data_IF_128984685677
#
_entry.id   IF_128984685677
#
_cell.length_a   1.000
_cell.length_b   1.000
_cell.length_c   1.000
_cell.angle_alpha   90.00
_cell.angle_beta   90.00
_cell.angle_gamma   90.00
#
_symmetry.space_group_name_H-M   'P 1'
#
loop_
_entity.id
_entity.type
_entity.pdbx_description
1 polymer ?
#
# COMPACT_ATOMS: atom_id res chain seq x y z
N UNK A 1 9.96 -4.10 21.35
CA UNK A 1 8.95 -2.77 22.79
C UNK A 1 8.08 -2.32 22.46
N UNK A 2 6.66 -2.44 23.04
CA UNK A 2 5.32 -2.20 22.88
C UNK A 2 4.95 -0.83 24.36
N UNK A 3 4.52 0.51 23.61
CA UNK A 3 4.66 1.25 23.91
C UNK A 3 3.03 0.92 24.77
N UNK A 4 2.84 1.35 26.16
CA UNK A 4 1.28 1.66 26.72
C UNK A 4 0.28 2.10 26.51
N UNK A 5 1.16 3.40 25.61
CA UNK A 5 -0.48 4.17 25.22
C UNK A 5 -0.79 3.41 23.74
N UNK A 6 -0.28 2.30 23.57
CA UNK A 6 -0.83 1.94 22.06
C UNK A 6 -2.12 0.54 22.74
N UNK A 7 -2.93 0.92 21.94
CA UNK A 7 -4.57 -0.16 21.92
C UNK A 7 -4.63 -1.54 20.86
N UNK A 8 -3.70 -2.18 21.30
CA UNK A 8 -3.54 -3.70 21.00
C UNK A 8 -4.71 -4.46 21.36
N UNK A 9 -5.73 -4.73 20.18
CA UNK A 9 -6.86 -6.04 20.48
C UNK A 9 -5.86 -7.54 20.88
N UNK A 10 -7.06 -8.23 22.08
CA UNK A 10 -5.89 -9.07 22.27
C UNK A 10 -6.21 -10.55 21.38
N UNK A 11 -7.06 -10.40 20.11
CA UNK A 11 -6.96 -11.04 19.33
C UNK A 11 -5.87 -10.71 18.05
N UNK A 12 -5.27 -10.00 17.95
CA UNK A 12 -4.29 -9.49 17.34
C UNK A 12 -2.64 -10.67 17.44
N UNK A 13 -2.66 -10.78 16.17
CA UNK A 13 -1.45 -11.52 16.18
C UNK A 13 -0.20 -10.99 15.82
N UNK A 14 0.99 -11.12 17.18
CA UNK A 14 2.29 -9.89 17.08
C UNK A 14 3.41 -11.36 16.95
N UNK A 15 3.58 -11.15 16.39
CA UNK A 15 5.29 -11.95 15.67
C UNK A 15 6.53 -11.37 17.41
N UNK A 16 7.57 -11.95 16.54
CA UNK A 16 8.40 -11.68 17.47
C UNK A 16 9.03 -10.30 17.62
N UNK A 17 10.02 -9.88 18.29
CA UNK A 17 10.76 -8.83 18.01
C UNK A 17 9.84 -7.28 17.53
N UNK A 18 8.84 -7.63 17.62
CA UNK A 18 8.16 -6.31 17.12
C UNK A 18 8.00 -5.14 18.07
N UNK A 19 8.27 -3.75 17.39
CA UNK A 19 7.99 -2.66 18.06
C UNK A 19 7.22 -1.72 17.56
N UNK A 20 6.37 -1.24 18.82
CA UNK A 20 5.11 -0.30 18.80
C UNK A 20 5.06 0.30 19.40
N UNK A 21 5.40 2.07 18.84
CA UNK A 21 5.82 3.32 19.67
C UNK A 21 4.40 3.83 19.72
N UNK A 22 4.11 5.13 20.44
CA UNK A 22 2.79 5.53 21.21
C UNK A 22 1.81 5.85 20.41
N UNK A 23 0.16 5.20 20.96
CA UNK A 23 -0.54 5.60 20.18
C UNK A 23 -1.00 5.34 19.05
N UNK A 24 -0.53 4.25 19.09
CA UNK A 24 -1.15 2.92 17.65
C UNK A 24 -2.68 2.29 17.94
N UNK A 25 -3.50 2.05 17.08
CA UNK A 25 -3.91 1.24 16.85
C UNK A 25 -4.12 0.06 16.11
N UNK A 26 -4.08 -1.40 16.85
CA UNK A 26 -3.98 -2.62 15.87
C UNK A 26 -5.51 -3.52 16.26
N UNK A 27 -6.39 -3.35 15.50
CA UNK A 27 -7.42 -3.94 15.63
C UNK A 27 -7.55 -5.97 15.86
N UNK A 28 -8.59 -6.51 16.05
CA UNK A 28 -8.52 -8.18 16.50
C UNK A 28 -7.99 -8.97 14.94
N UNK A 29 -8.29 -8.58 14.27
CA UNK A 29 -8.04 -9.38 12.81
C UNK A 29 -6.30 -9.34 12.05
N UNK A 30 -5.96 -8.36 12.67
CA UNK A 30 -4.77 -7.69 12.55
C UNK A 30 -3.18 -8.81 12.93
N UNK A 31 -2.46 -9.12 11.52
CA UNK A 31 -1.56 -9.85 11.45
C UNK A 31 0.16 -9.66 11.50
N UNK A 32 0.58 -9.47 12.31
CA UNK A 32 2.14 -8.57 12.60
C UNK A 32 2.94 -9.42 12.46
N UNK A 33 4.14 -9.86 11.81
CA UNK A 33 4.92 -10.44 11.75
C UNK A 33 6.20 -10.46 11.89
N UNK A 34 7.30 -10.66 12.01
CA UNK A 34 8.72 -10.94 12.93
C UNK A 34 9.36 -9.54 12.99
N UNK A 35 9.69 -8.76 13.79
CA UNK A 35 10.56 -7.43 13.35
C UNK A 35 10.18 -6.24 12.56
N UNK A 36 8.94 -6.11 12.88
CA UNK A 36 8.02 -5.36 12.21
C UNK A 36 8.28 -3.80 13.07
N UNK A 37 8.18 -2.40 12.72
CA UNK A 37 8.27 -1.68 13.31
C UNK A 37 7.24 -0.36 13.12
N UNK A 38 6.28 -0.53 13.81
CA UNK A 38 5.17 0.73 13.93
C UNK A 38 5.96 2.12 14.90
N UNK A 39 6.05 3.16 14.41
CA UNK A 39 6.54 4.31 14.82
C UNK A 39 5.96 4.80 16.03
N UNK A 40 4.47 5.50 15.69
CA UNK A 40 3.65 6.22 16.21
C UNK A 40 2.52 6.66 15.60
N UNK A 41 1.31 6.52 16.21
CA UNK A 41 -0.33 7.13 15.66
C UNK A 41 -0.46 6.26 14.57
N UNK A 42 -0.27 5.22 14.41
CA UNK A 42 -0.89 4.29 13.36
C UNK A 42 -2.23 3.93 13.78
N UNK A 43 -2.84 3.53 12.65
CA UNK A 43 -4.26 2.86 12.67
C UNK A 43 -4.20 1.88 11.46
N UNK A 44 -3.99 0.42 12.28
CA UNK A 44 -4.33 -0.58 11.75
C UNK A 44 -5.37 -1.74 12.17
N UNK A 45 -6.41 -1.88 11.04
CA UNK A 45 -7.81 -2.74 10.75
C UNK A 45 -8.16 -3.78 9.83
N UNK A 46 -9.05 -4.63 10.24
CA UNK A 46 -9.89 -5.59 9.46
C UNK A 46 -8.72 -6.78 9.51
N UNK A 47 -8.91 -7.69 8.23
CA UNK A 47 -8.03 -8.82 8.22
C UNK A 47 -6.93 -8.92 7.30
N UNK A 48 -5.85 -7.68 7.95
CA UNK A 48 -4.95 -7.43 7.37
C UNK A 48 -3.35 -7.72 8.10
N UNK A 49 -2.58 -8.86 7.21
CA UNK A 49 -1.48 -9.45 7.50
C UNK A 49 -0.29 -7.95 7.01
N UNK A 50 1.00 -8.48 8.02
CA UNK A 50 1.80 -7.39 7.48
C UNK A 50 3.55 -7.96 7.48
N UNK A 51 3.95 -8.32 6.88
CA UNK A 51 5.14 -9.19 6.54
C UNK A 51 6.66 -8.80 7.75
N UNK A 52 7.57 -9.69 7.71
CA UNK A 52 8.70 -9.43 8.54
C UNK A 52 9.39 -8.40 8.09
N UNK A 53 10.04 -7.35 9.30
CA UNK A 53 10.77 -6.66 8.88
C UNK A 53 10.17 -5.04 8.58
N UNK A 54 8.96 -5.06 7.76
CA UNK A 54 7.76 -3.79 7.43
C UNK A 54 8.32 -2.59 8.50
N UNK A 55 8.20 -1.51 8.25
CA UNK A 55 8.27 0.19 8.86
C UNK A 55 7.45 0.69 8.45
N UNK A 56 6.76 1.31 9.15
CA UNK A 56 5.26 2.20 9.00
C UNK A 56 5.60 3.02 9.95
N UNK A 57 5.79 4.66 9.37
CA UNK A 57 5.75 5.94 9.44
C UNK A 57 4.37 6.48 10.36
N UNK A 58 4.80 7.65 10.77
CA UNK A 58 3.13 7.90 11.58
C UNK A 58 2.28 8.32 11.30
N UNK A 59 0.78 8.01 11.20
CA UNK A 59 -0.49 8.45 10.62
C UNK A 59 -0.99 7.72 9.44
N UNK A 60 -0.12 6.39 9.20
CA UNK A 60 -0.55 5.58 8.52
C UNK A 60 -1.50 5.07 8.69
N UNK A 61 -2.87 4.95 7.75
CA UNK A 61 -4.14 3.92 7.85
C UNK A 61 -4.52 3.19 7.25
N UNK A 62 -4.12 2.13 7.48
CA UNK A 62 -4.05 0.85 6.93
C UNK A 62 -5.03 -0.21 6.89
N UNK A 63 -6.01 -0.85 6.12
CA UNK A 63 -6.96 -2.04 6.88
C UNK A 63 -8.06 -1.57 6.46
N UNK A 64 -8.53 -0.20 6.93
CA UNK A 64 -10.02 0.40 7.05
C UNK A 64 -10.26 0.25 5.59
N UNK A 65 -11.79 0.20 5.27
CA UNK A 65 -12.68 -0.43 4.43
C UNK A 65 -12.54 0.73 3.40
N UNK A 66 -12.84 -0.15 2.08
CA UNK A 66 -12.79 0.22 0.74
C UNK A 66 -13.94 1.65 1.09
N UNK A 67 -13.41 2.54 -0.45
CA UNK A 67 -13.90 3.84 -0.64
C UNK A 67 -14.91 3.82 -1.52
N UNK A 68 -15.16 2.22 -2.44
CA UNK A 68 -15.77 2.13 -3.22
C UNK A 68 -17.49 1.88 -2.73
N UNK A 69 -18.24 2.89 -3.16
CA UNK A 69 -19.69 2.73 -2.87
C UNK A 69 -20.38 1.48 -3.16
N UNK A 70 -19.88 0.20 -3.96
CA UNK A 70 -20.42 -1.17 -3.91
C UNK A 70 -19.98 -2.00 -2.48
N UNK A 71 -19.13 -1.09 -1.69
CA UNK A 71 -19.07 -2.19 -0.65
C UNK A 71 -20.24 -2.78 0.26
N UNK A 72 -20.09 -3.67 0.44
CA UNK A 72 -21.64 -3.36 1.64
C UNK A 72 -21.56 -4.33 3.06
N UNK A 73 -19.68 -4.29 3.42
CA UNK A 73 -19.57 -4.87 4.39
C UNK A 73 -18.80 -6.32 4.01
N UNK A 74 -18.42 -6.91 2.98
CA UNK A 74 -18.54 -8.51 2.80
C UNK A 74 -16.72 -8.55 3.09
N UNK A 75 -16.68 -9.80 3.28
CA UNK A 75 -15.15 -10.25 3.73
C UNK A 75 -14.13 -9.34 2.54
N UNK A 76 -13.00 -9.29 3.01
CA UNK A 76 -12.25 -8.79 2.45
C UNK A 76 -10.86 -9.24 2.88
N UNK A 77 -9.94 -8.64 2.89
CA UNK A 77 -8.19 -8.61 3.09
C UNK A 77 -7.01 -7.89 2.49
N UNK A 78 -6.26 -7.38 3.44
CA UNK A 78 -5.21 -6.84 2.76
C UNK A 78 -3.82 -7.63 3.08
N UNK A 79 -3.15 -8.11 1.83
CA UNK A 79 -1.86 -8.59 2.57
C UNK A 79 -0.49 -7.61 1.95
N UNK A 80 0.37 -7.35 3.32
CA UNK A 80 1.79 -6.69 2.65
C UNK A 80 3.09 -7.54 2.92
N UNK A 81 3.33 -7.49 2.04
CA UNK A 81 4.90 -8.53 2.39
C UNK A 81 6.08 -7.73 3.30
N UNK A 82 7.16 -8.17 3.34
CA UNK A 82 8.64 -7.75 3.89
C UNK A 82 9.40 -6.48 3.36
N UNK A 83 10.45 -6.12 4.77
CA UNK A 83 10.55 -5.12 4.30
C UNK A 83 10.28 -3.67 3.45
N UNK A 84 9.22 -3.69 3.57
CA UNK A 84 8.47 -2.51 3.23
C UNK A 84 8.48 -1.66 3.68
N UNK A 85 8.93 -0.39 3.56
CA UNK A 85 8.48 1.08 3.98
C UNK A 85 7.70 1.49 3.68
N UNK A 86 6.57 1.81 4.73
CA UNK A 86 5.73 2.73 4.36
C UNK A 86 5.36 4.00 4.82
N UNK A 87 5.43 4.99 4.53
CA UNK A 87 5.96 6.37 5.19
C UNK A 87 4.61 7.13 5.46
N UNK A 88 4.67 8.38 6.36
CA UNK A 88 3.65 9.33 6.91
C UNK A 88 2.19 9.72 5.98
N UNK A 89 1.13 9.28 6.56
CA UNK A 89 -0.20 9.76 6.00
C UNK A 89 -0.35 8.83 4.54
N UNK A 90 -0.18 7.62 4.67
CA UNK A 90 -0.40 6.45 3.83
C UNK A 90 -1.60 6.09 3.89
N UNK A 91 -2.28 5.85 2.89
CA UNK A 91 -3.34 5.22 3.16
C UNK A 91 -3.68 4.15 2.17
N UNK A 92 -3.92 2.56 3.01
CA UNK A 92 -4.28 1.30 2.23
C UNK A 92 -5.56 0.59 2.96
N UNK A 93 -6.46 0.71 1.36
CA UNK A 93 -7.37 -0.49 1.64
C UNK A 93 -7.54 -1.66 1.26
N UNK A 94 -8.31 -2.61 2.07
CA UNK A 94 -8.49 -4.38 1.46
C UNK A 94 -9.69 -4.29 0.23
N UNK A 95 -9.55 -5.06 -0.71
CA UNK A 95 -10.25 -5.48 -1.61
C UNK A 95 -11.76 -5.36 -1.38
N UNK A 96 -12.46 -6.00 -2.54
CA UNK A 96 -13.84 -6.08 -2.71
C UNK A 96 -14.44 -7.16 -3.00
N UNK A 97 -15.68 -7.71 -3.08
CA UNK A 97 -16.04 -9.08 -3.77
C UNK A 97 -15.90 -8.90 -5.29
N UNK A 98 -16.07 -7.59 -5.98
CA UNK A 98 -15.99 -7.28 -7.07
C UNK A 98 -14.77 -7.48 -8.26
N UNK A 99 -13.74 -7.53 -6.99
CA UNK A 99 -12.06 -7.21 -7.19
C UNK A 99 -11.40 -8.55 -6.52
N UNK A 100 -11.64 -9.42 -6.18
CA UNK A 100 -11.07 -11.01 -5.72
C UNK A 100 -10.89 -10.78 -4.70
N UNK A 101 -11.69 -9.89 -3.56
CA UNK A 101 -11.43 -9.41 -1.91
C UNK A 101 -10.03 -9.11 -1.38
N UNK A 102 -9.24 -8.67 -1.93
CA UNK A 102 -7.93 -9.05 -1.56
C UNK A 102 -6.99 -7.70 -2.20
N UNK A 103 -6.74 -6.45 -1.45
CA UNK A 103 -5.32 -5.65 -2.10
C UNK A 103 -4.09 -6.58 -1.08
N UNK A 104 -3.28 -6.56 -2.72
CA UNK A 104 -1.84 -7.11 -1.94
C UNK A 104 -0.05 -6.44 -2.62
N UNK A 105 0.17 -6.38 -1.49
CA UNK A 105 1.56 -5.66 -1.76
C UNK A 105 2.88 -6.53 -1.68
N UNK A 106 3.50 -6.23 -2.50
CA UNK A 106 4.97 -6.93 -2.29
C UNK A 106 5.70 -7.18 -1.34
N UNK A 107 6.94 -7.38 -1.84
CA UNK A 107 8.23 -6.83 -0.82
C UNK A 107 9.11 -5.46 -1.45
N UNK A 108 9.68 -5.36 0.02
CA UNK A 108 11.24 -4.33 -0.26
C UNK A 108 10.15 -2.59 -0.92
N UNK A 109 9.19 -2.36 -1.06
CA UNK A 109 8.38 -1.27 -1.68
C UNK A 109 8.74 -0.28 -0.51
N UNK A 110 8.79 1.09 -1.13
CA UNK A 110 8.70 2.61 -0.21
C UNK A 110 7.51 3.20 -0.82
N UNK A 111 6.68 3.37 -0.24
CA UNK A 111 5.24 4.06 -0.05
C UNK A 111 5.92 5.44 0.67
N UNK A 112 6.13 6.42 -0.26
CA UNK A 112 6.20 7.77 0.51
C UNK A 112 5.35 8.35 0.83
N UNK A 113 5.56 9.73 1.14
CA UNK A 113 4.11 10.09 2.01
C UNK A 113 3.02 10.44 1.30
N UNK A 114 1.75 10.70 1.94
CA UNK A 114 0.46 10.42 0.97
C UNK A 114 0.22 9.69 -0.02
N UNK A 115 0.51 8.52 0.04
CA UNK A 115 0.63 7.68 -1.10
C UNK A 115 -0.73 7.22 -1.00
N UNK A 116 -1.81 6.56 -2.07
CA UNK A 116 -2.81 5.81 -1.66
C UNK A 116 -3.37 4.83 -2.30
N UNK A 117 -3.17 3.64 -1.82
CA UNK A 117 -3.34 1.99 -2.62
C UNK A 117 -4.99 1.93 -2.41
N UNK A 118 -5.68 1.90 -3.30
CA UNK A 118 -7.21 1.74 -2.91
C UNK A 118 -7.07 0.17 -2.92
N UNK A 119 -8.65 -0.20 -3.00
CA UNK A 119 -8.79 -1.71 -2.67
C UNK A 119 -8.67 -2.56 -4.25
N UNK A 120 -7.98 -3.97 -4.22
CA UNK A 120 -8.46 -4.83 -5.24
C UNK A 120 -6.85 -4.39 -6.36
N UNK A 121 -5.71 -3.62 -5.62
CA UNK A 121 -4.24 -3.06 -5.92
C UNK A 121 -4.01 -4.44 -5.86
N UNK A 122 -3.03 -4.89 -7.03
CA UNK A 122 -1.65 -5.91 -7.07
C UNK A 122 -0.73 -4.91 -7.18
N UNK A 123 0.57 -4.88 -5.83
CA UNK A 123 1.44 -3.98 -6.19
C UNK A 123 2.96 -5.72 -6.11
N UNK A 124 3.48 -5.41 -6.56
CA UNK A 124 4.72 -6.41 -7.38
C UNK A 124 6.25 -5.92 -6.04
N UNK A 125 7.51 -6.52 -6.54
CA UNK A 125 8.36 -5.93 -5.38
C UNK A 125 9.35 -5.06 -5.95
N UNK A 126 10.06 -4.49 -4.79
CA UNK A 126 10.97 -3.30 -5.54
C UNK A 126 10.68 -1.46 -5.88
N UNK A 127 9.06 -2.20 -5.90
CA UNK A 127 8.10 -0.79 -6.08
C UNK A 127 8.54 0.42 -5.69
N UNK A 128 8.62 1.69 -6.07
CA UNK A 128 8.94 2.83 -5.34
C UNK A 128 7.72 3.82 -5.76
N UNK A 129 6.78 4.40 -4.85
CA UNK A 129 5.65 5.02 -4.97
C UNK A 129 6.19 6.38 -4.49
N UNK A 130 6.08 7.69 -5.08
CA UNK A 130 6.66 8.78 -4.34
C UNK A 130 5.36 9.64 -3.51
N UNK A 131 5.83 10.69 -3.25
CA UNK A 131 4.86 11.67 -2.63
C UNK A 131 3.27 11.50 -3.38
N UNK A 132 2.34 11.54 -2.80
CA UNK A 132 1.11 12.07 -2.91
C UNK A 132 0.97 11.27 -3.80
N UNK A 133 0.94 9.61 -4.55
CA UNK A 133 0.67 9.28 -5.63
C UNK A 133 -0.95 8.33 -5.22
N UNK A 134 -1.82 8.71 -5.63
CA UNK A 134 -3.24 7.92 -5.71
C UNK A 134 -3.24 7.24 -6.47
N UNK A 135 -3.40 5.63 -6.75
CA UNK A 135 -3.39 4.57 -7.15
C UNK A 135 -5.01 4.20 -6.66
N UNK A 136 -6.30 4.16 -8.00
CA UNK A 136 -7.40 3.59 -8.30
C UNK A 136 -7.28 2.42 -7.80
N UNK A 137 -8.46 1.79 -7.80
CA UNK A 137 -8.85 0.50 -7.32
C UNK A 137 -8.55 -0.30 -8.56
N UNK A 138 -8.41 -1.58 -8.35
CA UNK A 138 -8.02 -2.63 -9.61
C UNK A 138 -6.47 -2.57 -10.23
N UNK A 139 -5.88 -1.54 -9.49
CA UNK A 139 -4.45 -1.22 -10.31
C UNK A 139 -3.45 -2.59 -9.95
N UNK A 140 -2.55 -2.44 -11.17
CA UNK A 140 -1.56 -3.83 -11.22
C UNK A 140 -0.20 -3.26 -11.14
N UNK A 141 0.64 -3.05 -10.42
CA UNK A 141 2.10 -2.52 -10.49
C UNK A 141 3.11 -3.77 -9.95
N UNK A 142 3.30 -3.97 -11.51
CA UNK A 142 4.77 -5.49 -11.60
C UNK A 142 6.27 -4.54 -11.07
N UNK A 143 7.03 -5.72 -10.61
CA UNK A 143 8.22 -5.51 -9.98
C UNK A 143 9.21 -4.49 -10.55
N UNK A 144 9.51 -3.50 -9.23
CA UNK A 144 10.90 -2.75 -9.55
C UNK A 144 10.36 -1.21 -10.27
N UNK A 145 8.82 -0.82 -10.53
CA UNK A 145 8.50 0.16 -11.24
C UNK A 145 8.43 1.35 -10.18
N UNK A 146 8.77 2.42 -10.76
CA UNK A 146 9.26 3.92 -10.23
C UNK A 146 7.60 4.94 -10.46
N UNK A 147 7.09 5.01 -9.66
CA UNK A 147 5.98 6.12 -9.86
C UNK A 147 6.46 7.90 -9.07
N UNK A 148 6.77 8.54 -10.02
CA UNK A 148 7.02 10.11 -9.54
C UNK A 148 5.67 10.96 -8.80
N UNK A 149 6.02 11.97 -7.95
CA UNK A 149 5.22 12.05 -7.21
C UNK A 149 4.33 13.05 -7.81
N UNK A 150 2.87 13.35 -6.85
CA UNK A 150 1.92 13.94 -7.38
C UNK A 150 1.33 13.24 -8.21
N UNK A 151 1.75 11.95 -9.44
CA UNK A 151 1.02 11.36 -10.33
C UNK A 151 -0.42 10.60 -10.03
N UNK A 152 -1.28 10.33 -10.88
CA UNK A 152 -2.57 9.72 -10.04
C UNK A 152 -2.21 8.45 -10.83
N UNK A 153 -2.64 7.67 -11.19
CA UNK A 153 -3.13 6.08 -11.56
C UNK A 153 -4.35 6.07 -11.48
N UNK A 154 -4.96 5.73 -13.02
CA UNK A 154 -6.22 5.28 -12.89
C UNK A 154 -6.97 3.94 -12.54
N UNK A 155 -8.25 3.69 -12.09
CA UNK A 155 -8.36 2.30 -11.76
C UNK A 155 -8.34 1.17 -13.26
N UNK A 156 -7.90 -0.07 -13.00
CA UNK A 156 -7.74 -1.09 -13.45
C UNK A 156 -6.33 -0.75 -14.56
N UNK A 157 -5.63 0.06 -14.43
CA UNK A 157 -4.38 0.29 -14.88
C UNK A 157 -2.78 -0.31 -14.73
N UNK A 158 -2.62 -1.13 -15.84
CA UNK A 158 -1.49 -1.77 -15.64
C UNK A 158 -0.26 -1.31 -15.85
N UNK A 159 0.86 -1.29 -14.71
CA UNK A 159 2.26 -0.60 -15.36
C UNK A 159 3.22 -1.85 -14.83
N UNK A 160 3.94 -2.17 -16.05
CA UNK A 160 4.78 -3.10 -16.08
C UNK A 160 6.34 -3.13 -15.85
N UNK A 161 6.75 -4.27 -15.72
CA UNK A 161 8.03 -4.21 -14.70
C UNK A 161 9.04 -3.37 -15.53
N UNK A 162 9.59 -2.52 -14.29
CA UNK A 162 10.92 -1.91 -14.36
C UNK A 162 10.09 -0.52 -15.13
N UNK A 163 9.06 -0.05 -15.86
CA UNK A 163 8.55 0.80 -16.08
C UNK A 163 8.85 2.20 -14.90
N UNK A 164 8.81 3.27 -15.66
CA UNK A 164 9.13 4.54 -14.92
C UNK A 164 8.29 5.83 -15.22
N UNK A 165 7.01 5.59 -14.22
CA UNK A 165 6.59 6.64 -14.50
C UNK A 165 6.98 8.56 -14.14
N UNK A 166 7.05 9.70 -14.51
CA UNK A 166 7.21 10.76 -14.47
C UNK A 166 6.78 11.17 -13.21
N UNK A 167 6.89 12.51 -12.78
CA UNK A 167 6.41 13.17 -11.78
C UNK A 167 5.34 14.06 -12.32
N UNK A 168 3.84 14.27 -11.64
CA UNK A 168 3.10 14.52 -12.32
C UNK A 168 2.32 14.12 -13.16
N UNK A 169 2.32 13.18 -13.19
CA UNK A 169 1.72 12.17 -14.36
C UNK A 169 0.73 11.77 -14.51
N UNK A 170 -0.78 12.23 -15.25
CA UNK A 170 -1.80 11.35 -15.13
C UNK A 170 -2.20 10.01 -15.96
N UNK A 171 -1.72 9.12 -15.51
CA UNK A 171 -1.82 7.64 -15.79
C UNK A 171 -2.68 6.90 -16.01
N UNK A 172 -3.22 6.89 -17.80
CA UNK A 172 -4.98 6.74 -17.99
C UNK A 172 -4.72 5.26 -18.73
N UNK A 173 -3.99 4.58 -19.12
CA UNK A 173 -3.17 3.62 -20.01
C UNK A 173 -2.50 3.13 -19.45
N UNK A 174 -2.50 1.52 -19.73
CA UNK A 174 -1.26 0.61 -19.37
C UNK A 174 0.09 1.31 -19.49
N UNK A 175 1.08 1.29 -18.82
CA UNK A 175 1.97 1.37 -19.33
C UNK A 175 3.30 0.08 -19.29
N UNK A 176 3.77 -0.10 -21.00
CA UNK A 176 4.30 -1.54 -21.31
C UNK A 176 5.53 -1.73 -19.88
N UNK A 177 6.30 -2.86 -20.41
CA UNK A 177 7.69 -3.02 -18.93
C UNK A 177 8.77 -2.35 -19.64
N UNK A 178 9.39 -1.93 -18.78
CA UNK A 178 10.50 -1.09 -19.29
C UNK A 178 10.26 0.31 -19.77
N UNK A 179 8.95 0.80 -20.19
CA UNK A 179 8.24 2.05 -20.39
C UNK A 179 8.52 3.00 -19.70
N UNK A 180 9.28 4.24 -20.53
CA UNK A 180 9.49 5.51 -20.01
C UNK A 180 7.85 6.18 -19.90
N UNK A 181 6.77 7.09 -18.64
CA UNK A 181 5.98 6.86 -19.16
C UNK A 181 5.85 8.20 -18.78
N UNK A 182 5.09 9.77 -19.16
CA UNK A 182 4.96 11.40 -19.01
C UNK A 182 4.23 11.57 -19.27
N UNK A 183 3.17 12.92 -18.70
CA UNK A 183 2.01 13.73 -19.13
C UNK A 183 0.81 13.63 -18.40
N UNK A 184 -0.05 14.33 -18.75
CA UNK A 184 -0.81 14.56 -18.19
C UNK A 184 -2.50 15.21 -19.36
N UNK A 185 -2.92 14.13 -20.21
CA UNK A 185 -2.76 12.12 -19.93
C UNK A 185 -1.24 11.70 -20.44
N UNK A 186 -0.77 10.18 -19.81
CA UNK A 186 0.20 9.80 -19.94
C UNK A 186 0.41 8.88 -21.74
N UNK A 187 1.71 9.50 -22.04
CA UNK A 187 2.33 9.07 -23.42
C UNK A 187 3.54 8.28 -22.79
N UNK A 188 3.43 7.50 -24.08
CA UNK A 188 5.32 6.68 -23.78
C UNK A 188 5.90 7.51 -24.63
N UNK A 189 7.24 7.78 -23.81
CA UNK A 189 8.75 8.79 -24.69
C UNK A 189 9.34 7.48 -24.57
N UNK A 190 9.93 6.75 -24.38
CA UNK A 190 10.88 5.75 -24.60
C UNK A 190 10.65 4.34 -23.64
N UNK A 191 11.98 4.27 -23.67
CA UNK A 191 12.49 2.98 -22.50
C UNK A 191 13.11 3.68 -21.14
N UNK A 192 12.92 2.47 -19.99
CA UNK A 192 13.88 2.76 -18.85
C UNK A 192 14.94 2.50 -18.69
#
# INVERSE_FOLDING_TARGET
MIHNSSVIDKKAKIGKNVKVGPFCYIGPQVQISDGVELISNIHIEGNTKIGIGTKIFPFASIGTVPQDLKYQGEDNSLEIGENNTIREYVTINPGTEGGGRKTIIGNNCLLMISSHIAHDCNIGNDVVIANNVPLGGHVTIEDSVVIGGNSAVQQFTRIGRLAMIGGMTGVLKDVIPFGLSFGNRNYLRGIN
#
